data_IF_343551408401
#
_entry.id   IF_343551408401
#
_cell.length_a   1.000
_cell.length_b   1.000
_cell.length_c   1.000
_cell.angle_alpha   90.00
_cell.angle_beta   90.00
_cell.angle_gamma   90.00
#
_symmetry.space_group_name_H-M   'P 1'
#
loop_
_entity.id
_entity.type
_entity.pdbx_description
1 polymer ?
#
# COMPACT_ATOMS: atom_id res chain seq x y z
N UNK A 1 3.59 -13.29 6.49
CA UNK A 1 2.49 -13.92 4.83
C UNK A 1 4.36 -15.05 4.32
N UNK A 2 3.60 -16.44 3.98
CA UNK A 2 4.71 -17.41 3.50
C UNK A 2 5.06 -16.58 1.75
N UNK A 3 6.32 -17.40 1.43
CA UNK A 3 6.83 -17.38 -0.44
C UNK A 3 5.44 -17.78 -1.37
N UNK A 4 4.43 -18.98 -0.80
CA UNK A 4 3.69 -19.37 -1.77
C UNK A 4 2.78 -18.51 -1.63
N UNK A 5 1.63 -18.04 -0.81
CA UNK A 5 0.74 -16.97 -0.32
C UNK A 5 1.19 -15.39 -1.15
N UNK A 6 2.56 -15.33 -0.73
CA UNK A 6 3.14 -13.57 -1.48
C UNK A 6 2.80 -14.26 -2.93
N UNK A 7 3.25 -15.37 -3.82
CA UNK A 7 2.97 -15.54 -4.96
C UNK A 7 2.02 -16.00 -5.78
N UNK A 8 1.10 -16.81 -4.95
CA UNK A 8 -0.49 -16.19 -5.30
C UNK A 8 -1.18 -15.24 -5.21
N UNK A 9 -0.66 -13.59 -4.16
CA UNK A 9 -1.25 -12.56 -4.09
C UNK A 9 -0.70 -11.55 -5.69
N UNK A 10 0.60 -11.89 -5.71
CA UNK A 10 0.59 -11.32 -7.21
C UNK A 10 0.38 -11.74 -8.03
N UNK A 11 0.11 -13.09 -8.49
CA UNK A 11 0.16 -14.16 -9.39
C UNK A 11 -1.28 -13.24 -9.92
N UNK A 12 -2.42 -13.18 -8.78
CA UNK A 12 -3.83 -12.59 -8.94
C UNK A 12 -3.72 -11.08 -9.43
N UNK A 13 -2.87 -10.07 -8.68
CA UNK A 13 -2.46 -9.07 -9.14
C UNK A 13 -2.13 -8.63 -10.44
N UNK A 14 -1.23 -9.60 -10.63
CA UNK A 14 -0.58 -9.68 -12.54
C UNK A 14 -1.15 -10.09 -13.81
N UNK A 15 -2.42 -11.18 -13.23
CA UNK A 15 -3.15 -11.87 -14.38
C UNK A 15 -3.40 -10.73 -15.26
N UNK A 16 -3.55 -10.81 -16.49
CA UNK A 16 -4.06 -9.88 -17.63
C UNK A 16 -5.25 -10.00 -17.76
N UNK A 17 -5.63 -8.70 -17.65
CA UNK A 17 -7.58 -8.23 -17.95
C UNK A 17 -8.06 -9.12 -16.61
N UNK A 18 -7.46 -9.39 -15.47
CA UNK A 18 -7.94 -9.12 -14.16
C UNK A 18 -7.62 -7.72 -13.40
N UNK A 19 -8.58 -6.93 -13.52
CA UNK A 19 -8.93 -5.77 -12.91
C UNK A 19 -8.93 -6.05 -11.34
N UNK A 20 -8.82 -5.18 -9.96
CA UNK A 20 -9.31 -5.20 -8.44
C UNK A 20 -10.68 -5.61 -8.97
N UNK A 21 -11.54 -5.15 -9.45
CA UNK A 21 -12.84 -5.54 -9.02
C UNK A 21 -13.18 -6.78 -9.61
N UNK A 22 -12.94 -7.71 -10.15
CA UNK A 22 -12.97 -9.07 -10.92
C UNK A 22 -12.15 -9.58 -9.52
N UNK A 23 -11.30 -9.56 -9.32
CA UNK A 23 -10.13 -10.15 -8.26
C UNK A 23 -10.96 -10.36 -6.78
N UNK A 24 -11.24 -8.82 -6.43
CA UNK A 24 -11.94 -9.13 -5.48
C UNK A 24 -13.81 -10.04 -5.50
N UNK A 25 -14.38 -9.60 -6.64
CA UNK A 25 -15.24 -10.75 -6.73
C UNK A 25 -14.82 -12.05 -6.21
N UNK A 26 -13.85 -12.73 -6.95
CA UNK A 26 -13.30 -14.06 -7.27
C UNK A 26 -12.82 -14.06 -5.27
N UNK A 27 -12.54 -13.16 -4.77
CA UNK A 27 -11.50 -13.15 -3.48
C UNK A 27 -12.87 -13.53 -2.50
N UNK A 28 -13.80 -12.94 -2.83
CA UNK A 28 -15.65 -12.94 -1.99
C UNK A 28 -15.86 -14.40 -1.87
N UNK A 29 -16.22 -15.40 -3.67
CA UNK A 29 -16.06 -16.66 -3.60
C UNK A 29 -15.45 -17.16 -3.08
N UNK A 30 -14.08 -17.07 -3.36
CA UNK A 30 -13.43 -18.45 -2.79
C UNK A 30 -11.88 -18.45 -1.51
N UNK A 31 -12.67 -17.43 -0.82
CA UNK A 31 -11.16 -16.50 0.32
C UNK A 31 -9.82 -16.36 -0.81
N UNK A 32 -8.75 -16.91 -0.14
CA UNK A 32 -7.65 -16.51 -0.47
C UNK A 32 -7.19 -16.87 -1.92
N UNK A 33 -6.38 -16.30 -2.64
CA UNK A 33 -5.62 -16.21 -4.13
C UNK A 33 -5.57 -17.78 -4.64
N UNK A 34 -4.73 -18.47 -3.26
CA UNK A 34 -4.53 -20.04 -3.14
C UNK A 34 -5.51 -20.49 -3.73
N UNK A 35 -7.08 -20.31 -3.28
CA UNK A 35 -8.38 -20.95 -3.51
C UNK A 35 -9.14 -20.55 -4.68
N UNK A 36 -8.45 -19.13 -5.51
CA UNK A 36 -9.02 -19.36 -6.74
C UNK A 36 -8.41 -20.08 -7.67
N UNK A 37 -7.08 -19.86 -7.77
CA UNK A 37 -5.99 -20.80 -8.31
C UNK A 37 -6.70 -22.63 -8.19
N UNK A 38 -6.57 -23.18 -7.62
CA UNK A 38 -7.43 -24.46 -6.57
C UNK A 38 -8.75 -24.99 -7.74
N UNK A 39 -9.35 -23.67 -8.50
CA UNK A 39 -10.67 -24.01 -8.75
C UNK A 39 -10.43 -24.33 -10.36
N UNK A 40 -11.45 -25.14 -11.03
CA UNK A 40 -11.26 -25.24 -12.68
C UNK A 40 -11.60 -24.27 -13.20
N UNK A 41 -11.56 -23.88 -14.66
CA UNK A 41 -11.83 -23.01 -15.09
C UNK A 41 -13.28 -22.67 -15.88
N UNK A 42 -13.83 -23.53 -15.95
CA UNK A 42 -15.29 -23.89 -16.33
C UNK A 42 -16.30 -23.25 -14.61
N UNK A 43 -15.36 -23.31 -13.62
CA UNK A 43 -16.05 -23.21 -12.06
C UNK A 43 -15.80 -21.53 -11.93
N UNK A 44 -14.78 -20.91 -12.41
CA UNK A 44 -14.06 -19.14 -12.39
C UNK A 44 -14.56 -18.74 -13.39
N UNK A 45 -15.37 -19.51 -14.42
CA UNK A 45 -15.95 -18.49 -15.35
C UNK A 45 -17.69 -18.33 -14.96
N UNK A 46 -18.11 -19.09 -14.07
CA UNK A 46 -19.21 -18.54 -13.17
C UNK A 46 -18.87 -17.39 -12.77
N UNK A 47 -17.96 -16.68 -12.78
CA UNK A 47 -17.93 -15.08 -11.82
C UNK A 47 -17.20 -14.29 -12.73
N UNK A 48 -16.14 -14.64 -13.89
CA UNK A 48 -15.48 -13.74 -14.65
C UNK A 48 -15.88 -14.08 -16.12
N UNK A 49 -15.63 -13.69 -16.86
CA UNK A 49 -16.05 -13.77 -18.41
C UNK A 49 -14.68 -14.74 -18.55
N UNK A 50 -15.24 -16.17 -19.78
CA UNK A 50 -14.64 -16.87 -19.81
C UNK A 50 -12.94 -16.48 -20.85
N UNK A 51 -12.71 -15.38 -20.89
CA UNK A 51 -10.95 -15.26 -21.30
C UNK A 51 -10.72 -14.88 -19.91
N UNK A 52 -11.25 -14.25 -18.74
CA UNK A 52 -10.56 -13.91 -17.78
C UNK A 52 -10.58 -15.30 -16.67
N UNK A 53 -11.23 -16.28 -16.81
CA UNK A 53 -11.18 -17.50 -16.41
C UNK A 53 -9.73 -18.31 -16.94
N UNK A 54 -9.77 -18.37 -17.94
CA UNK A 54 -8.88 -18.71 -19.13
C UNK A 54 -7.18 -18.21 -18.55
N UNK A 55 -7.44 -16.54 -18.70
CA UNK A 55 -6.06 -16.15 -17.97
C UNK A 55 -5.65 -16.51 -16.73
N UNK A 56 -6.42 -16.89 -15.47
CA UNK A 56 -6.12 -17.39 -14.76
C UNK A 56 -5.75 -18.72 -14.47
N UNK A 57 -5.86 -19.22 -15.46
CA UNK A 57 -5.46 -20.38 -15.75
C UNK A 57 -3.98 -20.95 -16.20
N UNK A 58 -3.38 -19.83 -16.80
CA UNK A 58 -2.31 -19.86 -16.93
C UNK A 58 -1.01 -18.80 -16.01
N UNK A 59 0.12 -18.81 -15.25
CA UNK A 59 1.08 -17.51 -14.14
C UNK A 59 1.18 -16.86 -15.53
N UNK A 60 1.34 -15.65 -15.34
CA UNK A 60 1.75 -14.78 -16.28
C UNK A 60 3.53 -14.86 -16.34
N UNK A 61 4.14 -14.60 -17.30
CA UNK A 61 5.76 -14.41 -17.65
C UNK A 61 6.17 -14.13 -16.78
N UNK A 62 6.20 -12.96 -16.28
CA UNK A 62 6.76 -11.87 -15.72
C UNK A 62 6.74 -12.33 -14.00
N UNK A 63 5.84 -12.96 -13.32
CA UNK A 63 5.33 -13.47 -12.66
C UNK A 63 6.10 -14.38 -11.86
N UNK A 64 7.10 -15.01 -12.02
CA UNK A 64 8.36 -15.73 -11.21
C UNK A 64 9.16 -14.50 -10.93
N UNK A 65 9.76 -13.63 -11.86
CA UNK A 65 10.26 -12.79 -11.55
C UNK A 65 10.15 -11.18 -10.61
N UNK A 66 8.70 -11.01 -10.41
CA UNK A 66 8.32 -10.11 -9.95
C UNK A 66 8.24 -11.04 -8.58
N UNK A 67 7.64 -12.34 -7.89
CA UNK A 67 7.96 -12.79 -7.20
C UNK A 67 9.18 -12.64 -6.25
N UNK A 68 10.54 -13.28 -6.94
CA UNK A 68 11.52 -13.13 -6.35
C UNK A 68 12.03 -12.14 -5.99
N UNK A 69 11.77 -10.93 -7.03
CA UNK A 69 12.03 -9.04 -6.63
C UNK A 69 11.77 -8.98 -5.27
N UNK A 70 10.44 -9.64 -5.40
CA UNK A 70 9.20 -8.53 -4.23
C UNK A 70 9.68 -9.75 -2.75
N UNK A 71 9.97 -10.64 -2.86
CA UNK A 71 10.54 -11.62 -1.81
C UNK A 71 12.35 -11.06 -1.15
N UNK A 72 12.63 -11.08 -1.78
CA UNK A 72 14.44 -10.41 -1.57
C UNK A 72 13.85 -8.84 -1.20
N UNK A 73 13.28 -8.53 -1.45
CA UNK A 73 12.85 -6.60 -1.03
C UNK A 73 12.17 -6.80 0.60
N UNK A 74 11.37 -7.88 0.93
CA UNK A 74 11.04 -8.44 2.28
C UNK A 74 11.91 -8.91 2.92
N UNK A 75 12.82 -9.42 2.47
CA UNK A 75 14.19 -10.52 3.32
C UNK A 75 15.32 -9.33 3.14
N UNK A 76 15.14 -8.26 2.78
CA UNK A 76 16.46 -7.62 2.80
C UNK A 76 17.02 -6.62 3.90
N UNK A 77 18.30 -6.93 4.78
CA UNK A 77 18.76 -6.17 5.72
C UNK A 77 19.15 -5.60 5.47
N UNK A 78 19.47 -4.54 4.40
CA UNK A 78 19.47 -3.39 3.91
C UNK A 78 19.24 -2.23 4.79
N UNK A 79 17.68 -2.07 5.76
CA UNK A 79 17.32 -1.20 5.99
C UNK A 79 17.80 -0.95 7.36
N UNK A 80 17.86 0.88 7.21
CA UNK A 80 17.93 1.31 8.61
C UNK A 80 17.63 0.54 10.19
N UNK A 81 18.55 0.56 10.87
CA UNK A 81 17.65 -0.24 12.21
C UNK A 81 16.55 0.39 13.04
N UNK A 82 15.58 -0.28 13.36
CA UNK A 82 14.59 0.02 13.79
C UNK A 82 13.12 0.41 12.50
N UNK A 83 13.68 -0.10 11.13
CA UNK A 83 12.67 0.45 9.97
C UNK A 83 12.96 -1.41 9.18
N UNK A 84 11.12 -1.62 8.77
CA UNK A 84 10.31 -2.70 8.47
C UNK A 84 10.08 -2.29 7.26
N UNK A 85 9.83 -3.57 6.65
CA UNK A 85 9.00 -3.74 5.45
C UNK A 85 7.85 -5.27 5.63
N UNK A 86 6.66 -4.77 4.81
CA UNK A 86 5.95 -5.58 5.21
C UNK A 86 4.76 -5.49 3.63
N UNK A 87 3.99 -6.41 3.29
CA UNK A 87 2.80 -6.63 2.48
C UNK A 87 1.41 -6.86 2.93
N UNK A 88 0.91 -5.77 3.14
CA UNK A 88 -0.42 -5.74 3.67
C UNK A 88 -1.79 -6.03 2.68
N UNK A 89 -1.99 -7.44 2.80
CA UNK A 89 -2.91 -7.77 1.86
C UNK A 89 -4.31 -7.57 2.05
N UNK A 90 -5.74 -7.46 0.95
CA UNK A 90 -6.40 -7.49 0.89
C UNK A 90 -7.60 -8.03 1.61
N UNK A 91 -8.21 -7.83 2.90
CA UNK A 91 -8.73 -8.82 4.32
C UNK A 91 -7.77 -8.59 5.67
N UNK A 92 -6.33 -8.12 5.56
CA UNK A 92 -5.67 -8.00 6.42
C UNK A 92 -6.32 -6.70 7.43
N UNK A 93 -6.52 -7.14 8.70
CA UNK A 93 -6.85 -6.01 10.02
C UNK A 93 -5.71 -4.93 9.51
N UNK A 94 -4.90 -4.99 9.15
CA UNK A 94 -3.63 -3.23 8.99
C UNK A 94 -4.42 -2.69 7.68
N UNK A 95 -5.35 -3.28 6.36
CA UNK A 95 -5.57 -2.54 5.56
C UNK A 95 -6.19 -1.28 5.92
N UNK A 96 -6.22 -0.24 5.18
CA UNK A 96 -6.81 1.30 5.62
C UNK A 96 -8.49 1.08 5.51
N UNK A 97 -9.10 0.78 6.46
CA UNK A 97 -10.41 1.10 5.97
C UNK A 97 -10.82 2.15 5.01
N UNK A 98 -10.53 3.30 4.86
CA UNK A 98 -10.66 4.72 3.96
C UNK A 98 -10.38 4.15 2.74
N UNK A 99 -9.33 3.32 2.42
CA UNK A 99 -9.64 2.80 0.96
C UNK A 99 -10.20 1.83 0.43
N UNK A 100 -10.65 1.03 1.18
CA UNK A 100 -11.67 -0.02 0.76
C UNK A 100 -13.57 0.90 0.54
N UNK A 101 -13.43 2.04 0.83
CA UNK A 101 -14.09 3.07 0.36
C UNK A 101 -14.26 3.61 -0.36
N UNK A 102 -12.92 3.68 -1.20
CA UNK A 102 -12.80 4.13 -2.65
C UNK A 102 -13.00 2.87 -3.87
N UNK A 103 -13.42 4.05 -4.90
CA UNK A 103 -14.29 3.10 -5.99
C UNK A 103 -13.35 1.80 -6.85
N UNK A 104 -12.26 1.60 -6.78
CA UNK A 104 -11.24 0.73 -6.88
C UNK A 104 -9.65 0.16 -6.11
N UNK A 105 -10.52 -0.22 -4.47
CA UNK A 105 -8.88 -0.54 -3.69
C UNK A 105 -8.43 -1.20 -4.66
N UNK A 106 -6.78 -1.05 -4.07
CA UNK A 106 -5.95 -2.21 -4.53
C UNK A 106 -5.90 -3.15 -3.69
N UNK A 107 -5.15 -4.40 -4.45
CA UNK A 107 -5.35 -5.68 -3.49
C UNK A 107 -4.40 -6.23 -2.60
N UNK A 108 -3.27 -5.25 -2.34
CA UNK A 108 -2.19 -5.14 -1.85
C UNK A 108 -1.27 -4.05 -1.62
N UNK A 109 -0.77 -3.69 -0.71
CA UNK A 109 0.24 -2.87 -0.15
C UNK A 109 1.33 -3.16 -0.14
N UNK A 110 2.38 -2.35 -0.71
CA UNK A 110 4.08 -2.17 -0.27
C UNK A 110 4.03 -1.65 1.10
N UNK A 111 4.86 -1.96 1.79
CA UNK A 111 4.75 -0.35 3.34
C UNK A 111 6.22 -0.56 4.19
N UNK A 112 7.14 0.09 3.93
CA UNK A 112 7.85 0.00 4.22
C UNK A 112 7.96 1.67 5.61
N UNK A 113 8.45 1.64 6.83
CA UNK A 113 8.17 2.35 7.54
C UNK A 113 9.11 1.91 9.14
N UNK A 114 8.81 2.61 9.71
CA UNK A 114 9.10 2.33 11.47
C UNK A 114 8.47 1.17 11.49
N UNK A 115 8.95 0.30 12.50
CA UNK A 115 8.79 -1.55 12.21
C UNK A 115 7.52 -1.54 13.01
N UNK A 116 7.26 -0.54 14.69
CA UNK A 116 6.29 -0.91 15.57
C UNK A 116 5.06 -0.47 14.57
N UNK A 117 5.10 1.08 14.07
CA UNK A 117 3.84 1.14 12.72
C UNK A 117 3.83 -0.11 12.05
N UNK A 118 4.47 -0.67 11.24
CA UNK A 118 4.24 -1.52 10.17
C UNK A 118 3.60 -2.22 10.98
N UNK A 119 4.32 -3.13 11.76
CA UNK A 119 4.07 -4.41 12.38
C UNK A 119 2.04 -4.01 12.94
N UNK A 120 1.67 -2.65 13.78
CA UNK A 120 0.01 -2.62 14.76
C UNK A 120 -0.78 -1.38 14.01
N UNK A 121 -0.52 -1.38 12.56
CA UNK A 121 -1.74 -0.77 11.98
C UNK A 121 -1.19 0.75 11.65
N UNK A 122 -0.01 1.01 10.67
CA UNK A 122 -0.03 2.32 10.45
C UNK A 122 -0.57 3.23 10.22
N UNK A 123 -2.03 2.55 9.85
CA UNK A 123 -3.10 4.00 9.32
C UNK A 123 -3.88 4.03 10.59
N UNK A 124 -3.94 4.88 11.75
CA UNK A 124 -5.16 5.01 11.99
C UNK A 124 -6.37 5.96 11.82
N UNK A 125 -6.71 5.50 11.85
CA UNK A 125 -8.46 5.97 11.52
C UNK A 125 -8.98 7.04 12.14
N UNK A 126 -9.36 7.86 11.55
CA UNK A 126 -9.57 9.64 12.16
C UNK A 126 -8.61 10.44 12.77
N UNK A 127 -7.03 9.81 12.46
CA UNK A 127 -6.25 10.78 12.31
C UNK A 127 -5.29 11.14 11.85
N UNK A 128 -5.54 10.52 10.13
CA UNK A 128 -5.03 11.26 9.05
C UNK A 128 -5.61 12.17 8.40
N UNK A 129 -4.94 13.28 7.93
CA UNK A 129 -5.17 14.49 7.02
C UNK A 129 -4.39 14.45 5.71
N UNK A 130 -4.88 14.68 4.22
CA UNK A 130 -4.02 14.48 3.05
C UNK A 130 -4.05 15.98 3.30
N UNK A 131 -2.76 16.22 2.73
CA UNK A 131 -1.90 17.63 2.19
C UNK A 131 -0.83 17.63 0.44
N UNK A 132 -2.20 17.93 -0.40
CA UNK A 132 -1.51 17.84 -1.46
C UNK A 132 -1.85 19.06 -2.12
N UNK A 133 -0.60 18.89 -2.95
CA UNK A 133 -0.93 20.70 -4.23
C UNK A 133 -0.09 21.01 -5.06
N UNK A 134 0.39 21.83 -5.89
CA UNK A 134 1.42 21.87 -6.93
C UNK A 134 2.85 21.13 -6.60
N UNK A 135 3.28 20.30 -7.49
CA UNK A 135 4.71 20.25 -7.53
C UNK A 135 5.65 21.50 -7.51
N UNK A 136 5.47 22.42 -8.36
CA UNK A 136 5.85 23.59 -8.58
C UNK A 136 5.07 25.36 -8.07
N UNK A 137 5.20 24.84 -6.52
CA UNK A 137 3.99 25.96 -5.83
C UNK A 137 4.67 27.48 -5.77
N UNK A 138 4.29 28.53 -5.46
CA UNK A 138 4.67 29.16 -5.01
C UNK A 138 5.76 29.23 -3.88
N UNK A 139 6.89 30.27 -3.25
CA UNK A 139 7.73 30.17 -1.98
C UNK A 139 6.32 30.14 -0.66
N UNK A 140 5.71 31.34 -0.75
CA UNK A 140 4.32 31.15 0.01
C UNK A 140 3.59 29.79 0.62
N UNK A 141 3.38 29.42 -1.31
CA UNK A 141 2.65 28.03 -1.35
C UNK A 141 2.93 26.90 -0.07
N UNK A 142 4.77 27.08 -0.83
CA UNK A 142 5.45 26.02 -0.08
C UNK A 142 5.62 26.38 1.85
N UNK A 143 5.58 27.27 1.62
CA UNK A 143 5.95 27.50 3.19
C UNK A 143 4.66 27.78 4.15
N UNK A 144 3.62 28.01 3.23
CA UNK A 144 2.27 27.33 4.29
C UNK A 144 2.01 26.01 3.96
N UNK A 145 2.35 25.02 3.12
CA UNK A 145 2.54 24.02 3.28
C UNK A 145 2.93 22.94 4.52
N UNK A 146 3.74 23.72 4.54
CA UNK A 146 4.81 23.15 6.15
C UNK A 146 4.33 23.70 7.32
N UNK A 147 4.13 24.76 7.41
CA UNK A 147 3.64 25.37 8.61
C UNK A 147 2.46 24.75 9.15
N UNK A 148 1.31 24.58 8.03
CA UNK A 148 0.38 23.51 8.56
C UNK A 148 0.25 22.32 8.84
N UNK A 149 0.90 21.56 7.83
CA UNK A 149 1.78 20.46 8.19
C UNK A 149 2.59 20.06 9.78
N UNK A 150 3.11 21.10 10.25
CA UNK A 150 3.66 21.15 11.81
C UNK A 150 2.76 21.30 12.67
N UNK A 151 1.99 22.43 11.99
CA UNK A 151 1.01 22.68 12.74
C UNK A 151 -0.11 21.49 13.43
N UNK A 152 -0.92 20.81 12.58
CA UNK A 152 -1.63 19.44 12.26
C UNK A 152 -1.08 18.12 12.88
N UNK A 153 0.27 17.95 12.83
CA UNK A 153 1.27 17.35 13.44
C UNK A 153 1.21 17.03 15.10
N UNK A 154 1.57 18.88 15.32
CA UNK A 154 1.43 19.10 16.93
C UNK A 154 0.20 18.54 17.96
N UNK A 155 -1.16 19.34 16.70
CA UNK A 155 -2.22 18.80 17.17
C UNK A 155 -2.64 17.15 17.25
N UNK A 156 -1.68 16.09 16.98
CA UNK A 156 -2.43 15.06 16.96
C UNK A 156 -2.41 14.40 15.63
N UNK A 157 -2.42 14.60 14.20
CA UNK A 157 -2.61 14.24 13.30
C UNK A 157 -1.43 13.41 12.24
N UNK A 158 -1.67 12.63 12.02
CA UNK A 158 -0.86 12.26 10.67
C UNK A 158 -1.09 12.84 9.37
N UNK A 159 0.38 13.10 9.07
CA UNK A 159 0.21 13.92 7.48
C UNK A 159 0.21 12.78 6.42
N UNK A 160 -0.34 12.81 5.52
CA UNK A 160 -0.49 12.25 4.45
C UNK A 160 0.35 12.83 3.10
N UNK A 161 0.69 12.37 2.23
CA UNK A 161 0.87 12.69 0.92
C UNK A 161 1.51 12.03 0.21
N UNK A 162 1.88 12.73 -1.37
CA UNK A 162 2.14 11.58 -2.70
C UNK A 162 3.71 11.18 -2.45
N UNK A 163 4.59 11.89 -1.61
CA UNK A 163 5.96 11.76 -2.00
C UNK A 163 6.35 12.67 -3.33
N UNK A 164 5.49 13.77 -3.87
CA UNK A 164 5.65 14.39 -4.65
C UNK A 164 6.89 15.80 -4.61
N UNK A 165 7.49 16.50 -5.85
CA UNK A 165 8.00 17.69 -5.20
C UNK A 165 6.82 18.60 -4.79
N UNK A 166 7.77 19.60 -4.06
CA UNK A 166 6.58 21.20 -4.11
C UNK A 166 5.88 20.86 -2.72
N UNK A 167 4.36 21.04 -3.25
CA UNK A 167 3.98 21.12 -1.43
C UNK A 167 3.92 19.55 -0.75
N UNK A 168 3.43 18.29 -1.75
CA UNK A 168 3.66 16.99 -0.83
C UNK A 168 5.18 17.21 -0.21
N UNK A 169 6.39 17.25 -0.70
CA UNK A 169 7.54 17.89 0.18
C UNK A 169 7.64 18.42 1.29
N UNK A 170 6.97 19.47 0.80
CA UNK A 170 7.32 20.40 2.10
C UNK A 170 6.41 20.27 3.38
N UNK A 171 4.72 19.06 2.54
CA UNK A 171 3.64 18.68 4.27
C UNK A 171 4.74 17.78 4.49
N UNK A 172 5.59 17.02 3.94
CA UNK A 172 6.59 15.72 5.04
C UNK A 172 7.32 16.65 6.14
N UNK A 173 8.53 17.70 5.27
CA UNK A 173 8.99 18.35 6.03
C UNK A 173 8.76 19.06 7.26
N UNK A 174 7.16 19.79 6.97
CA UNK A 174 6.52 20.11 8.21
C UNK A 174 6.27 19.47 9.30
N UNK A 175 5.59 18.26 9.03
CA UNK A 175 5.26 16.96 10.19
C UNK A 175 6.22 16.21 10.63
N UNK A 176 7.64 16.54 9.89
CA UNK A 176 8.89 15.51 10.45
C UNK A 176 9.66 17.04 11.55
N UNK A 177 8.97 18.08 11.28
CA UNK A 177 10.23 19.25 11.93
C UNK A 177 10.59 19.27 13.60
N UNK A 178 9.82 18.92 14.44
CA UNK A 178 9.86 18.47 15.57
C UNK A 178 9.69 16.92 16.10
N UNK A 179 10.12 16.23 15.38
CA UNK A 179 10.42 14.73 15.93
C UNK A 179 11.05 14.14 16.17
N UNK A 180 12.15 13.68 17.12
CA UNK A 180 12.98 13.26 17.58
C UNK A 180 13.11 11.63 16.81
N UNK A 181 14.35 11.55 16.44
CA UNK A 181 14.98 10.17 15.63
C UNK A 181 14.80 9.29 16.92
N UNK A 182 13.83 8.16 16.76
CA UNK A 182 13.69 7.16 17.76
C UNK A 182 12.54 8.02 18.99
N UNK A 183 11.59 8.55 18.91
CA UNK A 183 10.62 9.04 19.50
C UNK A 183 9.95 7.87 20.41
N UNK A 184 9.89 6.89 19.92
CA UNK A 184 8.76 5.95 19.91
C UNK A 184 7.58 6.12 19.96
N UNK A 185 6.92 6.91 19.28
CA UNK A 185 6.16 7.78 19.03
C UNK A 185 4.92 6.34 18.50
N UNK A 186 3.41 5.64 19.03
CA UNK A 186 2.35 4.35 18.02
C UNK A 186 2.36 5.18 17.24
N UNK A 187 2.71 6.47 17.02
CA UNK A 187 1.72 7.32 15.78
C UNK A 187 2.53 7.81 14.95
N UNK A 188 2.83 7.38 13.39
CA UNK A 188 3.23 7.17 12.48
C UNK A 188 3.00 9.86 12.10
N UNK A 189 4.33 9.95 12.18
CA UNK A 189 4.09 11.63 12.25
C UNK A 189 3.96 11.87 10.14
N UNK A 190 3.93 11.30 9.36
CA UNK A 190 3.71 11.52 8.33
C UNK A 190 3.97 10.31 6.99
N UNK A 191 2.88 9.82 6.36
CA UNK A 191 2.81 8.69 5.73
C UNK A 191 2.74 9.01 3.96
N UNK A 192 4.08 8.35 3.22
CA UNK A 192 3.70 8.70 2.15
C UNK A 192 3.13 7.94 1.29
N UNK A 193 2.24 8.16 0.13
CA UNK A 193 1.45 7.02 -0.65
C UNK A 193 1.34 7.57 -2.02
N UNK A 194 2.61 6.39 -2.65
CA UNK A 194 3.17 6.51 -3.96
C UNK A 194 2.40 5.25 -5.06
N UNK A 195 2.09 5.68 -5.49
CA UNK A 195 1.63 4.72 -7.04
C UNK A 195 2.75 3.82 -8.00
N UNK A 196 3.99 4.47 -7.28
CA UNK A 196 5.15 4.02 -8.26
C UNK A 196 5.87 3.47 -7.56
N UNK A 197 6.20 1.95 -8.21
CA UNK A 197 7.09 0.88 -7.41
C UNK A 197 8.40 1.38 -6.40
N UNK A 198 8.67 1.31 -5.25
CA UNK A 198 9.54 1.30 -4.05
C UNK A 198 10.60 1.06 -4.71
#
# INVERSE_FOLDING_TARGET
MDRDELGAWLRLATTKGIGNQAARKLLAAFGLPAGIFAQPEAVLGQWVTPRQAQALSTPPAEWPDLLEKTWQWLQATDTPEGVARDIITLGDRRFPQRMLDTEDPPLMLYVMGAQALVQNAPFSEGQCLAVVGSRNPTAQGADNAYQFAKALRAAGLTIVSGLALGVDAAAHEGALADVAPGDGSEQAATIAIVGTGL
#
